data_IF_430349832270
#
_entry.id   IF_430349832270
#
_cell.length_a   1.000
_cell.length_b   1.000
_cell.length_c   1.000
_cell.angle_alpha   90.00
_cell.angle_beta   90.00
_cell.angle_gamma   90.00
#
_symmetry.space_group_name_H-M   'P 1'
#
loop_
_entity.id
_entity.type
_entity.pdbx_description
1 polymer ?
#
# COMPACT_ATOMS: atom_id res chain seq x y z
N UNK A 1 4.14 -8.58 -4.40
CA UNK A 1 3.22 -7.72 -4.69
C UNK A 1 1.83 -8.36 -5.63
N UNK A 2 2.29 -8.55 -7.12
CA UNK A 2 1.11 -9.12 -8.00
C UNK A 2 1.12 -10.53 -7.87
N UNK A 3 1.77 -11.31 -7.24
CA UNK A 3 1.44 -12.67 -6.78
C UNK A 3 0.38 -12.50 -5.83
N UNK A 4 0.91 -11.83 -5.01
CA UNK A 4 0.03 -11.90 -3.70
C UNK A 4 -1.86 -11.07 -4.33
N UNK A 5 -1.95 -10.43 -5.24
CA UNK A 5 -2.56 -9.87 -5.61
C UNK A 5 -3.92 -11.28 -6.63
N UNK A 6 -2.77 -12.10 -6.86
CA UNK A 6 -3.06 -13.54 -7.96
C UNK A 6 -3.78 -14.43 -6.52
N UNK A 7 -3.40 -14.43 -5.74
CA UNK A 7 -3.74 -15.62 -4.37
C UNK A 7 -4.78 -15.95 -4.20
N UNK A 8 -6.40 -15.60 -5.05
CA UNK A 8 -7.60 -15.80 -4.16
C UNK A 8 -8.45 -15.85 -5.37
N UNK A 9 -7.96 -16.79 -6.09
CA UNK A 9 -8.59 -17.49 -7.37
C UNK A 9 -9.39 -18.90 -7.09
N UNK A 10 -10.43 -19.20 -6.71
CA UNK A 10 -11.71 -19.67 -6.27
C UNK A 10 -12.96 -18.48 -6.34
N UNK A 11 -13.55 -18.13 -7.10
CA UNK A 11 -14.25 -17.49 -6.93
C UNK A 11 -14.54 -15.58 -7.17
N UNK A 12 -13.41 -15.35 -7.13
CA UNK A 12 -13.36 -13.59 -6.40
C UNK A 12 -13.02 -12.95 -7.79
N UNK A 13 -13.60 -12.22 -8.21
CA UNK A 13 -13.44 -11.16 -9.62
C UNK A 13 -12.64 -10.40 -9.51
N UNK A 14 -11.47 -10.36 -10.67
CA UNK A 14 -10.46 -9.97 -10.38
C UNK A 14 -10.51 -8.22 -10.81
N UNK A 15 -9.69 -7.66 -9.98
CA UNK A 15 -9.61 -6.43 -10.10
C UNK A 15 -8.95 -5.90 -12.10
N UNK A 16 -9.56 -4.43 -11.65
CA UNK A 16 -9.30 -4.24 -13.27
C UNK A 16 -8.84 -2.59 -13.03
N UNK A 17 -9.32 -1.96 -12.10
CA UNK A 17 -8.62 -0.87 -11.76
C UNK A 17 -8.59 -0.39 -10.35
N UNK A 18 -7.53 -0.13 -9.58
CA UNK A 18 -8.09 0.48 -8.51
C UNK A 18 -7.11 1.92 -8.44
N UNK A 19 -7.32 2.92 -8.06
CA UNK A 19 -6.58 4.14 -7.39
C UNK A 19 -7.15 4.00 -5.90
N UNK A 20 -5.59 4.49 -5.19
CA UNK A 20 -5.83 4.86 -4.04
C UNK A 20 -5.41 6.67 -3.76
N UNK A 21 -6.26 7.52 -3.61
CA UNK A 21 -5.87 8.66 -2.89
C UNK A 21 -4.84 9.17 -2.01
N UNK A 22 -4.37 10.41 -2.34
CA UNK A 22 -3.18 11.12 -0.56
C UNK A 22 -4.62 11.16 0.47
N UNK A 23 -5.51 11.27 0.81
CA UNK A 23 -6.31 10.94 2.25
C UNK A 23 -6.31 9.60 2.47
N UNK A 24 -6.06 8.29 1.62
CA UNK A 24 -6.05 7.13 1.90
C UNK A 24 -7.69 6.71 1.76
N UNK A 25 -8.48 7.66 1.01
CA UNK A 25 -9.58 6.74 0.33
C UNK A 25 -9.03 5.92 -1.12
N UNK A 26 -10.22 5.03 -1.30
CA UNK A 26 -9.94 3.88 -2.34
C UNK A 26 -11.12 3.49 -3.13
N UNK A 27 -10.76 3.58 -4.60
CA UNK A 27 -11.46 3.24 -5.50
C UNK A 27 -10.97 1.74 -6.33
N UNK A 28 -12.34 0.70 -6.41
CA UNK A 28 -11.96 -0.66 -7.42
C UNK A 28 -12.85 -0.56 -8.26
N UNK A 29 -12.41 -0.91 -9.59
CA UNK A 29 -13.43 -1.36 -10.37
C UNK A 29 -12.77 -3.02 -10.47
N UNK A 30 -14.34 -4.23 -10.69
CA UNK A 30 -13.92 -5.59 -10.85
C UNK A 30 -14.38 -5.71 -12.47
N UNK A 31 -13.72 -7.31 -12.89
CA UNK A 31 -14.37 -7.31 -14.13
C UNK A 31 -15.39 -8.02 -14.42
N UNK A 32 -16.42 -7.84 -13.41
CA UNK A 32 -18.12 -7.88 -13.66
C UNK A 32 -18.54 -6.69 -13.46
N UNK A 33 -17.85 -5.79 -13.30
CA UNK A 33 -18.50 -4.55 -14.08
C UNK A 33 -18.97 -3.90 -12.64
N UNK A 34 -18.71 -4.21 -11.53
CA UNK A 34 -18.89 -3.85 -9.89
C UNK A 34 -17.85 -2.79 -9.91
N UNK A 35 -18.29 -2.16 -8.66
CA UNK A 35 -17.42 -1.06 -8.19
C UNK A 35 -17.23 -0.93 -6.70
N UNK A 36 -16.87 -0.66 -6.44
CA UNK A 36 -16.23 -0.27 -4.67
C UNK A 36 -15.57 0.90 -4.24
N UNK A 37 -16.11 1.36 -3.21
CA UNK A 37 -15.39 2.60 -2.95
C UNK A 37 -14.87 2.77 -1.30
N UNK A 38 -13.74 2.63 -1.12
CA UNK A 38 -13.36 2.90 0.59
C UNK A 38 -13.39 4.60 1.23
N UNK A 39 -14.17 4.55 1.88
CA UNK A 39 -13.90 5.81 2.63
C UNK A 39 -12.32 6.21 3.24
N UNK A 40 -11.81 7.71 3.22
CA UNK A 40 -10.38 7.82 3.79
C UNK A 40 -9.99 6.63 4.93
N UNK A 41 -11.10 6.98 5.90
CA UNK A 41 -10.79 6.30 7.36
C UNK A 41 -11.14 5.14 7.06
N UNK A 42 -11.52 3.92 6.07
CA UNK A 42 -11.98 2.74 6.06
C UNK A 42 -13.28 2.49 6.42
N UNK A 43 -13.68 3.07 7.08
CA UNK A 43 -15.04 2.80 8.54
C UNK A 43 -16.24 2.52 7.42
N UNK A 44 -16.55 3.13 6.17
CA UNK A 44 -17.72 3.29 5.65
C UNK A 44 -16.77 2.37 3.91
N UNK A 45 -18.30 1.82 3.65
CA UNK A 45 -17.64 1.92 1.88
C UNK A 45 -19.29 1.69 0.76
N UNK A 46 -18.86 2.00 -0.37
CA UNK A 46 -19.87 2.24 -1.41
C UNK A 46 -19.79 1.33 -2.43
N UNK A 47 -20.38 0.44 -2.12
CA UNK A 47 -20.82 -0.73 -3.48
C UNK A 47 -21.40 -0.27 -4.90
N UNK A 48 -21.20 -0.17 -6.09
CA UNK A 48 -22.41 -0.30 -6.94
C UNK A 48 -22.32 -1.50 -8.06
N UNK A 49 -23.21 -2.01 -8.45
CA UNK A 49 -24.00 -2.58 -9.61
C UNK A 49 -23.11 -2.15 -10.93
N UNK A 50 -23.39 -3.69 -11.71
CA UNK A 50 -23.07 -3.00 -13.38
C UNK A 50 -24.74 -2.64 -13.71
N UNK A 51 -24.37 -2.40 -14.79
CA UNK A 51 -25.88 -2.13 -15.44
C UNK A 51 -26.34 -3.37 -15.64
N UNK A 52 -27.75 -3.41 -15.95
CA UNK A 52 -28.84 -2.20 -15.69
C UNK A 52 -29.31 -1.83 -15.04
N UNK A 53 -28.54 -2.39 -13.49
CA UNK A 53 -29.19 -1.46 -12.37
C UNK A 53 -28.22 -0.50 -11.62
N UNK A 54 -27.55 -0.50 -11.87
CA UNK A 54 -26.92 0.74 -11.83
C UNK A 54 -26.89 1.43 -10.09
N UNK A 55 -27.24 0.48 -9.35
CA UNK A 55 -27.64 0.97 -7.84
C UNK A 55 -26.38 0.97 -6.97
N UNK A 56 -26.40 1.98 -5.94
CA UNK A 56 -25.47 1.44 -5.26
C UNK A 56 -25.98 1.77 -3.75
N UNK A 57 -25.09 1.25 -3.13
CA UNK A 57 -25.18 0.60 -1.57
C UNK A 57 -24.27 0.98 -0.77
N UNK A 58 -24.68 2.00 0.42
CA UNK A 58 -23.43 2.53 1.23
C UNK A 58 -23.90 2.00 2.29
N UNK A 59 -22.81 1.28 3.12
CA UNK A 59 -22.65 0.48 4.19
C UNK A 59 -21.60 0.68 5.42
N UNK A 60 -21.47 0.49 6.30
CA UNK A 60 -20.45 0.46 7.64
C UNK A 60 -19.25 -0.56 7.05
N UNK A 61 -17.98 -0.75 6.94
CA UNK A 61 -17.17 -1.58 6.61
C UNK A 61 -17.02 -2.96 7.29
N UNK A 62 -17.47 -2.48 8.92
CA UNK A 62 -17.32 -3.84 9.82
C UNK A 62 -18.70 -4.72 9.55
N UNK A 63 -19.19 -4.14 8.90
CA UNK A 63 -21.26 -4.76 8.68
C UNK A 63 -21.39 -5.23 7.19
N UNK A 64 -19.70 -5.75 6.31
CA UNK A 64 -20.26 -5.66 5.40
C UNK A 64 -20.82 -7.40 5.12
N UNK A 65 -21.72 -7.90 4.39
CA UNK A 65 -22.72 -8.87 4.36
C UNK A 65 -21.82 -9.47 3.18
N UNK A 66 -22.34 -10.76 3.47
CA UNK A 66 -21.43 -12.19 2.96
C UNK A 66 -21.28 -11.84 1.36
N UNK A 67 -21.91 -11.43 0.67
CA UNK A 67 -21.95 -11.20 -0.57
C UNK A 67 -20.73 -10.26 -1.23
N UNK A 68 -20.22 -9.61 0.01
CA UNK A 68 -19.33 -8.51 -0.87
C UNK A 68 -18.30 -8.81 0.46
N UNK A 69 -18.10 -9.50 1.19
CA UNK A 69 -17.07 -9.69 2.59
C UNK A 69 -15.68 -9.85 1.81
N UNK A 70 -15.40 -10.66 0.82
CA UNK A 70 -13.98 -10.83 0.74
C UNK A 70 -13.58 -9.32 -0.39
N UNK A 71 -14.36 -9.24 -1.22
CA UNK A 71 -13.97 -7.71 -1.77
C UNK A 71 -13.58 -7.12 -0.71
N UNK A 72 -14.77 -6.51 -0.06
CA UNK A 72 -14.15 -5.44 1.41
C UNK A 72 -12.95 -5.83 2.11
N UNK A 73 -12.86 -7.00 2.18
CA UNK A 73 -11.82 -7.97 3.06
C UNK A 73 -10.06 -7.32 1.86
N UNK A 74 -10.20 -7.75 1.11
CA UNK A 74 -9.18 -7.28 0.15
C UNK A 74 -8.60 -6.20 -0.38
N UNK A 75 -10.23 -4.99 -0.57
CA UNK A 75 -10.36 -3.60 0.03
C UNK A 75 -9.67 -2.95 0.97
N UNK A 76 -9.62 -2.99 2.14
CA UNK A 76 -9.28 -3.41 3.22
C UNK A 76 -7.85 -3.26 3.08
N UNK A 77 -7.09 -4.26 3.17
CA UNK A 77 -6.24 -5.27 2.78
C UNK A 77 -5.23 -4.19 2.20
N UNK A 78 -5.91 -4.12 0.93
CA UNK A 78 -4.65 -3.14 -0.05
C UNK A 78 -4.79 -1.55 0.19
N UNK A 79 -6.04 -0.48 1.10
CA UNK A 79 -5.85 0.24 1.41
C UNK A 79 -4.83 0.05 2.41
N UNK A 80 -4.61 -0.67 3.57
CA UNK A 80 -3.89 -0.74 4.83
C UNK A 80 -2.22 -1.07 4.22
N UNK A 81 -2.15 -1.38 3.40
CA UNK A 81 -1.04 -1.73 2.55
C UNK A 81 0.02 -0.73 2.19
N UNK A 82 -0.67 0.83 2.01
CA UNK A 82 -0.55 2.19 1.65
C UNK A 82 -0.92 3.19 2.30
N UNK A 83 -1.77 2.95 3.31
CA UNK A 83 -2.10 3.98 3.87
C UNK A 83 -1.65 4.63 5.11
N UNK A 84 -1.60 5.67 5.77
CA UNK A 84 -1.03 6.10 6.97
C UNK A 84 -1.04 5.40 7.60
N UNK A 85 -2.71 4.89 8.30
CA UNK A 85 -2.74 4.33 9.71
C UNK A 85 -3.91 3.22 8.48
N UNK A 86 -4.00 2.15 9.28
CA UNK A 86 -4.75 0.49 9.07
C UNK A 86 -6.07 0.82 9.58
N UNK A 87 -7.01 0.26 8.36
CA UNK A 87 -8.28 -0.14 8.96
C UNK A 87 -8.60 -1.44 9.56
N UNK A 88 -8.20 -1.56 11.29
CA UNK A 88 -8.32 -3.12 11.83
C UNK A 88 -9.38 -3.14 12.01
N UNK A 89 -10.39 -4.18 12.11
CA UNK A 89 -11.80 -4.28 12.80
C UNK A 89 -12.05 -5.81 12.94
N UNK A 90 -12.60 -6.22 13.77
CA UNK A 90 -12.58 -7.82 14.47
C UNK A 90 -13.17 -8.68 13.38
N UNK A 91 -14.36 -7.91 12.81
CA UNK A 91 -15.38 -8.86 11.62
C UNK A 91 -14.58 -8.98 10.55
N UNK A 92 -13.86 -8.32 9.97
CA UNK A 92 -12.88 -8.61 8.71
C UNK A 92 -11.77 -9.27 9.43
N UNK A 93 -11.36 -9.68 10.24
CA UNK A 93 -9.75 -10.39 10.51
C UNK A 93 -10.02 -11.44 10.57
N UNK A 94 -9.21 -12.46 10.28
CA UNK A 94 -9.06 -13.49 10.76
C UNK A 94 -9.10 -13.69 12.27
N UNK A 95 -9.67 -14.28 12.77
CA UNK A 95 -9.46 -15.04 14.27
C UNK A 95 -8.74 -15.78 14.02
N UNK A 96 -7.91 -16.65 13.52
CA UNK A 96 -6.81 -17.73 13.74
C UNK A 96 -5.51 -16.71 13.63
N UNK A 97 -5.86 -15.74 12.80
CA UNK A 97 -4.44 -14.92 13.40
C UNK A 97 -4.52 -13.78 14.65
N UNK A 98 -5.51 -13.74 14.79
CA UNK A 98 -5.64 -12.55 16.69
C UNK A 98 -4.70 -13.27 17.22
N UNK A 99 -3.78 -12.31 17.74
CA UNK A 99 -3.39 -12.33 18.78
C UNK A 99 -3.90 -11.50 20.20
N UNK A 100 -3.72 -11.98 21.50
CA UNK A 100 -4.66 -11.43 22.44
C UNK A 100 -3.23 -10.56 23.76
N UNK A 101 -3.64 -9.71 23.84
CA UNK A 101 -2.92 -8.96 24.72
C UNK A 101 -3.83 -8.27 25.45
N UNK A 102 -2.49 -7.99 26.93
CA UNK A 102 -3.09 -6.68 27.78
C UNK A 102 -2.53 -5.55 28.07
N UNK A 103 -1.81 -5.21 27.14
CA UNK A 103 -0.56 -4.19 27.31
C UNK A 103 -0.84 -3.80 25.84
N UNK A 104 -0.36 -2.12 26.00
CA UNK A 104 -0.48 -1.45 24.65
C UNK A 104 0.64 -1.52 23.84
N UNK A 105 0.52 -1.97 22.29
CA UNK A 105 1.72 -2.23 21.74
C UNK A 105 1.45 -1.04 20.84
N UNK A 106 2.20 0.02 20.70
CA UNK A 106 2.84 1.27 20.63
C UNK A 106 3.99 1.81 20.19
N UNK A 107 5.28 0.78 20.52
CA UNK A 107 6.57 1.01 19.93
C UNK A 107 7.05 -0.04 19.77
N UNK A 108 7.82 -0.06 19.45
CA UNK A 108 9.21 -1.41 19.07
C UNK A 108 10.52 -0.85 18.95
N UNK A 109 11.28 -1.67 19.40
CA UNK A 109 12.66 -1.67 19.62
C UNK A 109 13.49 -2.10 18.36
N UNK A 110 14.27 -1.76 18.08
CA UNK A 110 15.16 -2.66 17.01
C UNK A 110 16.66 -2.89 17.44
N UNK A 111 17.35 -3.35 17.01
CA UNK A 111 18.60 -3.70 17.49
C UNK A 111 19.91 -2.86 17.21
N UNK A 112 20.57 -2.69 18.09
CA UNK A 112 22.03 -1.68 17.74
C UNK A 112 23.33 -2.13 17.35
N UNK A 113 23.29 -3.27 17.74
CA UNK A 113 24.31 -4.33 16.57
C UNK A 113 23.78 -5.33 15.35
N UNK A 114 25.00 -5.26 15.20
CA UNK A 114 24.64 -7.14 13.99
C UNK A 114 24.58 -7.89 15.07
N UNK A 115 23.63 -8.42 15.77
CA UNK A 115 23.00 -9.60 16.16
C UNK A 115 22.73 -10.20 15.06
N UNK A 116 23.38 -11.78 14.70
CA UNK A 116 22.99 -12.40 13.48
C UNK A 116 22.05 -13.15 13.31
N UNK A 117 20.83 -13.57 14.31
CA UNK A 117 20.09 -13.85 14.65
C UNK A 117 18.63 -12.82 14.48
N UNK A 118 18.91 -11.27 14.06
CA UNK A 118 17.87 -10.24 14.16
C UNK A 118 17.93 -10.36 12.93
N UNK A 119 18.88 -9.91 11.93
CA UNK A 119 19.32 -10.05 10.65
C UNK A 119 19.22 -11.52 9.80
N UNK A 120 18.50 -11.01 8.76
CA UNK A 120 18.37 -12.16 8.04
C UNK A 120 18.91 -11.71 6.39
N UNK A 121 19.30 -12.51 5.96
CA UNK A 121 19.54 -12.40 4.23
C UNK A 121 19.57 -13.51 3.83
N UNK A 122 17.90 -13.39 2.85
CA UNK A 122 17.52 -14.42 2.13
C UNK A 122 17.65 -14.84 1.09
N UNK A 123 17.73 -16.00 0.20
CA UNK A 123 18.21 -16.73 -0.85
C UNK A 123 17.94 -15.88 -2.51
N UNK A 124 16.90 -15.15 -2.26
CA UNK A 124 16.18 -14.14 -3.36
C UNK A 124 16.79 -12.92 -3.76
N UNK A 125 17.79 -12.34 -2.22
CA UNK A 125 18.42 -11.36 -2.61
C UNK A 125 18.10 -10.16 -1.63
N UNK A 126 17.02 -10.55 -0.64
CA UNK A 126 16.19 -9.63 -0.20
C UNK A 126 17.28 -9.82 1.75
N UNK A 127 16.63 -8.80 1.91
CA UNK A 127 17.61 -8.61 4.01
C UNK A 127 16.39 -8.11 4.42
N UNK A 128 16.11 -8.70 5.74
CA UNK A 128 15.22 -8.38 6.41
C UNK A 128 16.17 -8.50 8.22
N UNK A 129 15.29 -7.08 8.94
CA UNK A 129 15.51 -6.84 9.93
C UNK A 129 14.40 -6.99 10.99
N UNK A 130 14.43 -7.89 12.24
CA UNK A 130 13.55 -8.19 13.23
C UNK A 130 13.47 -7.38 14.47
N UNK A 131 12.70 -6.67 14.88
CA UNK A 131 12.95 -5.84 16.25
C UNK A 131 12.75 -6.97 17.46
N UNK A 132 13.80 -6.50 18.58
CA UNK A 132 13.93 -6.83 19.67
C UNK A 132 13.42 -7.68 20.50
N UNK A 133 12.02 -6.91 20.53
CA UNK A 133 10.50 -7.33 20.75
C UNK A 133 9.75 -7.92 19.95
N UNK A 134 10.19 -8.43 18.91
CA UNK A 134 9.63 -9.53 18.03
C UNK A 134 7.87 -8.81 17.72
N UNK A 135 7.83 -7.35 17.73
CA UNK A 135 6.50 -6.85 17.36
C UNK A 135 6.75 -6.10 16.03
N UNK A 136 7.85 -5.99 15.10
CA UNK A 136 7.86 -5.64 14.06
C UNK A 136 9.11 -6.22 12.89
N UNK A 137 9.09 -5.91 12.14
CA UNK A 137 10.50 -6.58 11.14
C UNK A 137 10.21 -5.69 9.95
N UNK A 138 11.11 -5.19 9.03
CA UNK A 138 11.70 -4.74 8.07
C UNK A 138 12.15 -6.10 6.58
N UNK A 139 11.70 -5.89 5.82
CA UNK A 139 12.47 -6.58 4.88
C UNK A 139 12.39 -5.69 3.44
N UNK A 140 13.37 -5.77 3.00
CA UNK A 140 14.00 -4.61 2.20
C UNK A 140 13.95 -5.57 0.50
N UNK A 141 13.53 -5.37 -0.29
CA UNK A 141 13.18 -6.15 -1.52
C UNK A 141 14.70 -6.52 -2.02
N UNK A 142 14.88 -7.21 -2.60
CA UNK A 142 15.88 -7.57 -3.78
C UNK A 142 16.37 -6.86 -4.63
N UNK A 143 15.80 -6.10 -5.15
CA UNK A 143 15.95 -4.92 -6.12
C UNK A 143 16.75 -3.66 -5.23
N UNK A 144 16.41 -3.63 -4.10
CA UNK A 144 16.74 -2.69 -3.31
C UNK A 144 15.86 -1.23 -2.93
N UNK A 145 15.24 -1.29 -4.01
CA UNK A 145 14.50 0.65 -4.11
C UNK A 145 13.35 0.23 -3.41
N UNK A 146 12.63 -0.84 -2.76
CA UNK A 146 11.29 -1.06 -1.72
C UNK A 146 11.61 -1.69 -0.73
N UNK A 147 10.98 -1.35 0.25
CA UNK A 147 11.12 -2.31 1.55
C UNK A 147 9.18 -2.71 2.37
N UNK A 148 8.91 -3.92 2.89
CA UNK A 148 8.09 -4.30 3.74
C UNK A 148 8.28 -4.31 5.02
N UNK A 149 7.16 -3.11 5.67
CA UNK A 149 6.85 -3.51 6.87
C UNK A 149 6.23 -3.89 7.61
N UNK A 150 6.32 -5.03 8.70
CA UNK A 150 5.53 -5.64 8.75
C UNK A 150 5.30 -5.71 10.63
N UNK A 151 4.18 -5.31 11.24
CA UNK A 151 3.89 -4.87 12.72
C UNK A 151 3.33 -4.99 13.30
N UNK A 152 2.89 -5.03 14.33
CA UNK A 152 1.81 -5.84 15.15
C UNK A 152 0.26 -4.87 15.86
N UNK A 153 -0.14 -4.38 14.87
CA UNK A 153 -1.33 -3.33 15.03
C UNK A 153 -2.70 -4.17 15.89
N UNK A 154 -3.38 -3.16 16.73
CA UNK A 154 -4.57 -3.72 17.30
C UNK A 154 -5.36 -3.38 16.50
N UNK A 155 -6.68 -4.33 16.43
CA UNK A 155 -7.91 -4.87 16.13
C UNK A 155 -8.84 -4.03 17.22
N UNK A 156 -9.79 -3.28 16.05
CA UNK A 156 -10.46 -2.29 17.18
C UNK A 156 -11.75 -3.50 17.14
N UNK A 157 -12.59 -3.42 18.58
CA UNK A 157 -13.63 -4.03 18.81
C UNK A 157 -14.40 -3.17 19.84
N UNK A 158 -15.92 -3.33 19.33
CA UNK A 158 -17.15 -3.07 19.90
C UNK A 158 -16.54 -3.34 21.68
N UNK A 159 -16.53 -2.12 22.38
CA UNK A 159 -16.49 -2.48 24.10
C UNK A 159 -18.17 -2.81 24.20
N UNK A 160 -17.95 -3.68 24.99
CA UNK A 160 -19.45 -3.54 25.89
C UNK A 160 -20.24 -2.80 26.71
N UNK A 161 -21.64 -2.23 26.43
CA UNK A 161 -21.91 -1.29 26.86
C UNK A 161 -22.31 -1.04 28.58
N UNK A 162 -21.91 -2.11 29.21
CA UNK A 162 -21.61 -2.21 30.37
C UNK A 162 -20.24 -1.62 31.55
N UNK A 163 -18.97 -1.31 30.34
CA UNK A 163 -17.92 -0.80 30.14
C UNK A 163 -17.94 0.40 30.33
N UNK A 164 -18.78 1.45 30.31
CA UNK A 164 -18.80 2.70 29.94
C UNK A 164 -19.72 3.18 31.39
N UNK A 165 -20.08 2.41 31.96
CA UNK A 165 -20.86 3.34 33.11
C UNK A 165 -20.16 2.70 34.56
N UNK A 166 -19.28 2.02 34.38
CA UNK A 166 -18.17 1.63 35.83
C UNK A 166 -17.07 2.48 35.86
N UNK A 167 -16.50 3.06 36.55
CA UNK A 167 -15.32 3.53 37.28
C UNK A 167 -14.40 2.27 36.96
N UNK A 168 -13.09 2.55 36.15
CA UNK A 168 -12.04 1.57 35.86
C UNK A 168 -11.54 1.03 36.48
N UNK A 169 -12.44 -0.04 36.94
CA UNK A 169 -11.93 -1.41 37.95
C UNK A 169 -10.71 -1.50 37.11
N UNK A 170 -9.56 -1.93 37.46
CA UNK A 170 -8.10 -2.18 36.90
C UNK A 170 -7.85 -3.21 36.26
N UNK A 171 -8.99 -3.98 35.93
CA UNK A 171 -8.58 -4.98 35.12
C UNK A 171 -8.28 -4.93 33.61
N UNK A 172 -6.96 -5.01 33.65
CA UNK A 172 -6.55 -4.70 32.22
C UNK A 172 -7.25 -5.83 30.90
N UNK A 173 -8.14 -4.05 30.26
CA UNK A 173 -8.95 -5.06 29.09
C UNK A 173 -7.87 -5.89 28.27
N UNK A 174 -9.29 -6.66 28.38
CA UNK A 174 -8.10 -7.95 26.58
C UNK A 174 -8.36 -6.66 25.60
N UNK A 175 -7.00 -7.06 24.84
CA UNK A 175 -7.11 -6.33 23.49
C UNK A 175 -6.45 -7.48 22.55
N UNK A 176 -6.96 -7.02 21.22
CA UNK A 176 -6.63 -8.14 20.09
C UNK A 176 -5.92 -7.42 19.02
N UNK A 177 -4.66 -8.02 18.35
CA UNK A 177 -3.78 -7.65 17.48
C UNK A 177 -3.79 -8.58 16.10
N UNK A 178 -3.19 -8.10 15.03
CA UNK A 178 -3.18 -8.81 14.15
C UNK A 178 -1.71 -8.19 13.43
N UNK A 179 -0.99 -9.09 12.57
CA UNK A 179 -0.31 -8.44 11.68
C UNK A 179 -0.06 -7.76 10.74
N UNK A 180 0.19 -6.28 10.32
CA UNK A 180 -0.27 -5.22 9.65
C UNK A 180 0.98 -4.96 8.39
N UNK A 181 0.74 -5.55 7.46
CA UNK A 181 1.99 -5.24 6.28
C UNK A 181 1.79 -3.52 5.56
N UNK A 182 2.86 -3.02 5.46
CA UNK A 182 3.04 -1.95 4.64
C UNK A 182 4.30 -1.77 3.56
N UNK A 183 3.71 -1.27 2.51
CA UNK A 183 4.90 -1.17 1.32
C UNK A 183 5.74 0.44 1.31
N UNK A 184 6.94 0.63 1.36
CA UNK A 184 7.18 1.94 0.68
C UNK A 184 8.44 2.05 0.06
N UNK A 185 8.98 2.97 -0.59
CA UNK A 185 9.34 3.12 -1.79
C UNK A 185 10.65 3.33 -0.50
N UNK A 186 12.24 2.97 -0.97
CA UNK A 186 13.18 4.12 -0.17
C UNK A 186 13.25 5.42 -0.98
N UNK A 187 12.55 5.92 -2.35
CA UNK A 187 12.52 7.25 -2.14
C UNK A 187 11.65 8.62 -1.12
N UNK A 188 10.45 7.42 -0.51
CA UNK A 188 9.38 8.27 0.37
C UNK A 188 8.66 7.34 1.12
N UNK A 189 9.49 7.46 2.76
CA UNK A 189 8.66 6.40 3.89
C UNK A 189 8.46 7.66 4.57
N UNK A 190 8.13 7.22 5.68
CA UNK A 190 7.78 7.39 7.30
C UNK A 190 8.95 7.56 7.36
N UNK A 191 9.52 8.80 8.48
CA UNK A 191 11.13 8.51 9.05
C UNK A 191 11.11 7.31 10.25
N UNK A 192 10.21 7.31 11.21
CA UNK A 192 9.96 6.71 12.03
C UNK A 192 10.54 4.72 11.53
N UNK A 193 10.92 4.82 9.88
CA UNK A 193 11.47 3.36 9.41
C UNK A 193 12.73 3.41 8.94
N UNK A 194 13.45 4.96 9.32
CA UNK A 194 14.87 5.02 8.53
C UNK A 194 15.83 4.96 9.49
N UNK A 195 15.65 4.46 11.00
CA UNK A 195 16.52 3.33 11.48
C UNK A 195 16.83 1.97 11.42
N UNK A 196 15.70 1.37 11.07
CA UNK A 196 15.73 -0.07 10.84
C UNK A 196 15.71 -0.48 9.26
N UNK A 197 15.67 0.59 8.55
CA UNK A 197 16.07 0.60 6.55
C UNK A 197 17.40 0.50 6.82
N UNK A 198 18.33 1.80 7.26
CA UNK A 198 19.92 1.86 7.39
C UNK A 198 20.38 0.41 7.69
N UNK A 199 19.79 -0.42 9.17
CA UNK A 199 19.78 -1.13 9.14
C UNK A 199 20.22 -2.55 8.31
N UNK A 200 19.10 -2.83 7.62
CA UNK A 200 19.25 -4.03 6.81
C UNK A 200 19.83 -3.49 5.44
N UNK A 201 20.05 -1.85 5.28
CA UNK A 201 21.01 -1.40 4.01
C UNK A 201 22.29 -2.04 4.32
N UNK A 202 23.01 -1.80 5.77
CA UNK A 202 24.31 -1.72 5.38
C UNK A 202 24.48 -3.54 6.26
N UNK A 203 23.11 -3.52 6.12
CA UNK A 203 23.88 -5.66 6.34
C UNK A 203 23.33 -5.96 4.95
N UNK A 204 22.82 -5.28 4.33
CA UNK A 204 22.98 -6.34 2.37
C UNK A 204 24.32 -5.84 2.00
N UNK A 205 24.84 -4.40 2.13
CA UNK A 205 25.75 -4.21 1.30
C UNK A 205 26.77 -4.66 2.18
N UNK A 206 27.36 -5.37 3.22
CA UNK A 206 28.14 -6.10 3.58
C UNK A 206 28.92 -4.90 4.22
N UNK A 207 28.48 -3.71 5.02
CA UNK A 207 29.10 -2.50 5.58
C UNK A 207 29.15 -2.93 7.41
N UNK A 208 29.83 -2.36 7.84
CA UNK A 208 29.66 -1.74 9.39
C UNK A 208 29.20 -1.10 9.50
N UNK A 209 28.21 -1.39 10.34
CA UNK A 209 27.04 -0.09 10.57
C UNK A 209 27.20 1.12 10.95
N UNK A 210 26.46 1.89 9.98
CA UNK A 210 27.41 3.21 10.31
C UNK A 210 26.81 3.69 11.63
N UNK A 211 27.18 4.71 12.07
CA UNK A 211 27.10 5.02 13.55
C UNK A 211 26.00 6.31 13.30
N UNK A 212 24.76 5.43 13.55
CA UNK A 212 23.65 6.54 13.37
C UNK A 212 22.75 6.79 15.01
N UNK A 213 22.29 7.58 15.37
CA UNK A 213 22.21 8.23 16.41
C UNK A 213 21.29 7.20 17.60
N UNK A 214 21.21 7.29 18.54
CA UNK A 214 20.38 5.86 19.31
C UNK A 214 19.15 6.11 19.22
N UNK A 215 17.83 6.36 17.98
CA UNK A 215 17.34 6.14 18.21
C UNK A 215 16.53 4.43 17.33
N UNK A 216 16.56 4.17 18.19
CA UNK A 216 16.54 2.51 17.77
C UNK A 216 14.62 2.04 18.50
N UNK A 217 14.11 3.28 18.59
CA UNK A 217 12.80 2.83 19.21
C UNK A 217 11.92 3.49 17.72
N UNK A 218 10.92 2.87 17.06
CA UNK A 218 9.83 3.16 16.20
C UNK A 218 8.18 2.87 17.11
N UNK A 219 7.17 4.46 16.72
CA UNK A 219 6.21 4.13 17.37
C UNK A 219 5.50 3.63 16.18
N UNK A 220 4.61 2.32 16.64
CA UNK A 220 3.58 1.59 15.31
C UNK A 220 2.37 2.61 15.56
N UNK A 221 2.02 2.11 13.84
CA UNK A 221 1.26 3.04 13.56
C UNK A 221 -0.50 2.37 14.32
N UNK A 222 -1.01 3.68 15.36
CA UNK A 222 -2.24 2.72 15.80
C UNK A 222 -3.53 2.62 14.33
N UNK A 223 -4.26 1.99 14.49
CA UNK A 223 -5.20 1.45 13.85
C UNK A 223 -6.55 2.39 14.35
N UNK A 224 -7.47 3.10 12.79
CA UNK A 224 -8.51 3.47 12.80
C UNK A 224 -9.45 3.47 13.56
N UNK A 225 -10.44 4.07 14.43
CA UNK A 225 -11.24 4.23 14.83
C UNK A 225 -12.76 2.91 14.14
N UNK A 226 -13.53 2.22 14.69
CA UNK A 226 -14.04 1.65 14.05
C UNK A 226 -15.54 2.38 13.37
N UNK A 227 -15.49 3.88 13.59
CA UNK A 227 -16.36 4.61 13.27
C UNK A 227 -16.12 5.87 13.24
N UNK A 228 -16.32 6.98 12.02
CA UNK A 228 -15.76 7.89 11.90
C UNK A 228 -16.91 8.84 12.29
N UNK A 229 -15.95 9.93 13.32
CA UNK A 229 -16.91 11.69 13.82
C UNK A 229 -16.95 12.43 12.63
N UNK A 230 -16.39 12.34 11.59
CA UNK A 230 -16.38 13.06 10.37
C UNK A 230 -17.11 12.60 9.46
N UNK A 231 -17.97 11.78 9.39
CA UNK A 231 -19.10 11.33 8.45
C UNK A 231 -19.28 11.78 7.10
N UNK A 232 -19.33 13.31 7.46
CA UNK A 232 -19.90 14.51 6.51
C UNK A 232 -18.61 14.87 5.68
N UNK A 233 -17.62 14.65 6.19
CA UNK A 233 -16.25 14.70 5.06
C UNK A 233 -16.01 13.86 3.82
N UNK A 234 -16.86 12.65 4.23
CA UNK A 234 -16.63 11.14 3.33
C UNK A 234 -17.46 11.69 1.74
N UNK A 235 -16.39 12.04 1.27
CA UNK A 235 -17.09 12.33 -0.21
C UNK A 235 -16.93 10.98 -1.42
N UNK A 236 -18.02 10.54 -1.85
CA UNK A 236 -18.40 9.56 -3.00
C UNK A 236 -18.42 10.29 -4.15
N UNK A 237 -17.54 9.03 -5.59
CA UNK A 237 -17.42 9.94 -6.49
C UNK A 237 -19.22 9.68 -7.15
N UNK A 238 -20.01 10.49 -7.24
CA UNK A 238 -21.31 9.73 -7.61
C UNK A 238 -21.78 10.19 -8.96
N UNK A 239 -20.97 10.18 -9.48
CA UNK A 239 -20.97 10.95 -11.33
C UNK A 239 -20.33 10.14 -12.40
N UNK A 240 -19.51 9.21 -12.60
CA UNK A 240 -18.16 9.10 -13.60
C UNK A 240 -19.12 7.71 -14.36
N UNK A 241 -20.44 7.72 -14.10
CA UNK A 241 -20.67 5.64 -14.47
C UNK A 241 -21.77 6.03 -15.38
N UNK A 242 -23.02 7.10 -15.02
CA UNK A 242 -24.14 7.04 -15.66
C UNK A 242 -24.63 6.47 -17.12
N UNK A 243 -23.40 7.23 -18.06
CA UNK A 243 -23.60 8.02 -19.55
C UNK A 243 -22.74 6.81 -20.35
N UNK A 244 -21.85 5.97 -19.90
CA UNK A 244 -20.79 5.76 -20.60
C UNK A 244 -21.72 4.15 -21.16
N UNK A 245 -22.52 4.02 -22.28
CA UNK A 245 -23.30 2.71 -22.99
C UNK A 245 -22.09 2.12 -24.51
N UNK A 246 -20.63 2.43 -23.90
CA UNK A 246 -19.94 1.75 -24.89
C UNK A 246 -18.74 1.08 -24.22
N UNK A 247 -18.11 0.13 -24.64
CA UNK A 247 -17.06 -0.93 -24.23
C UNK A 247 -15.63 -0.13 -24.08
N UNK A 248 -15.94 0.80 -24.37
CA UNK A 248 -14.32 1.91 -23.87
C UNK A 248 -14.60 3.06 -22.90
N UNK A 249 -14.88 2.74 -21.27
CA UNK A 249 -15.10 3.31 -20.23
C UNK A 249 -13.31 3.78 -20.05
N UNK A 250 -13.46 5.31 -20.52
CA UNK A 250 -11.90 6.55 -20.57
C UNK A 250 -11.85 6.13 -19.07
N UNK A 251 -11.20 5.46 -19.04
CA UNK A 251 -10.65 5.61 -17.19
C UNK A 251 -10.30 7.07 -16.74
N UNK A 252 -9.09 7.55 -18.42
CA UNK A 252 -8.62 9.01 -17.67
C UNK A 252 -9.44 9.69 -17.26
N UNK A 253 -10.91 9.61 -17.17
CA UNK A 253 -12.09 10.27 -16.09
C UNK A 253 -11.76 9.94 -14.84
N UNK A 254 -11.08 8.76 -14.15
CA UNK A 254 -10.82 8.50 -12.72
C UNK A 254 -9.75 9.31 -12.44
N UNK A 255 -8.76 9.69 -12.98
CA UNK A 255 -7.60 10.72 -12.82
C UNK A 255 -7.70 11.69 -12.09
N UNK A 256 -7.10 12.35 -11.13
CA UNK A 256 -7.41 13.19 -9.96
C UNK A 256 -6.09 13.73 -9.15
N UNK A 257 -5.79 15.23 -9.38
CA UNK A 257 -4.25 15.58 -8.31
C UNK A 257 -4.04 15.34 -7.44
N UNK A 258 -4.95 14.52 -6.11
CA UNK A 258 -4.42 13.32 -5.14
C UNK A 258 -4.58 11.85 -5.51
N UNK A 259 -3.80 11.46 -6.72
CA UNK A 259 -3.35 9.98 -6.65
C UNK A 259 -2.45 9.83 -6.07
N UNK A 260 -2.21 8.78 -5.65
CA UNK A 260 -1.45 8.17 -4.98
C UNK A 260 -0.93 6.63 -4.95
N UNK A 261 -1.46 6.06 -5.27
CA UNK A 261 -1.51 4.46 -5.69
C UNK A 261 -2.46 3.96 -7.36
N UNK A 262 -2.29 3.57 -7.95
CA UNK A 262 -2.55 3.02 -9.43
C UNK A 262 -2.50 1.67 -9.30
N UNK A 263 -3.25 0.56 -9.24
CA UNK A 263 -2.95 -0.33 -10.11
C UNK A 263 -3.35 -0.68 -11.33
N UNK A 264 -3.31 -1.23 -12.22
CA UNK A 264 -3.92 -1.52 -13.57
C UNK A 264 -3.02 -2.71 -14.18
N UNK A 265 -3.18 -3.34 -15.24
CA UNK A 265 -3.04 -4.54 -16.01
C UNK A 265 -1.80 -4.79 -15.59
N UNK A 266 -1.93 -5.79 -14.11
CA UNK A 266 -1.19 -6.24 -13.71
C UNK A 266 0.24 -5.03 -12.65
N UNK A 267 0.48 -4.18 -13.13
CA UNK A 267 1.64 -3.18 -13.25
C UNK A 267 0.79 -2.01 -11.46
N UNK A 268 1.66 -1.80 -10.95
CA UNK A 268 1.08 -1.14 -9.98
C UNK A 268 2.34 0.45 -10.08
N UNK A 269 1.38 1.40 -10.10
CA UNK A 269 2.00 2.82 -10.08
C UNK A 269 1.78 3.65 -8.86
N UNK A 270 2.69 3.81 -8.54
CA UNK A 270 3.10 5.01 -6.97
C UNK A 270 3.69 6.09 -7.55
N UNK A 271 2.84 7.16 -7.03
CA UNK A 271 2.89 8.59 -7.24
C UNK A 271 3.74 9.11 -5.78
N UNK A 272 4.24 10.20 -6.44
CA UNK A 272 5.57 10.92 -5.15
C UNK A 272 4.75 12.54 -5.72
N UNK A 273 4.54 13.09 -4.73
CA UNK A 273 4.80 14.44 -4.90
C UNK A 273 5.81 15.33 -3.90
N UNK A 274 6.87 16.08 -4.62
CA UNK A 274 8.16 16.21 -3.92
C UNK A 274 7.85 17.89 -3.65
N UNK A 275 8.70 17.92 -2.47
CA UNK A 275 8.45 19.70 -1.62
C UNK A 275 8.88 20.89 -2.78
N UNK A 276 9.26 20.19 -4.10
CA UNK A 276 9.80 20.52 -4.75
C UNK A 276 8.17 21.33 -5.97
N UNK A 277 7.46 20.58 -5.36
CA UNK A 277 5.90 20.59 -6.22
C UNK A 277 6.10 19.36 -7.40
N UNK A 278 7.31 18.88 -8.06
CA UNK A 278 7.35 17.77 -9.26
C UNK A 278 7.05 16.60 -8.60
N UNK A 279 6.78 15.38 -9.38
CA UNK A 279 5.90 14.78 -9.34
C UNK A 279 7.19 13.74 -9.96
N UNK A 280 7.21 12.67 -9.18
CA UNK A 280 7.93 11.39 -9.33
C UNK A 280 7.19 9.90 -9.40
N UNK A 281 6.82 9.10 -10.42
CA UNK A 281 6.25 7.65 -10.48
C UNK A 281 7.07 6.55 -10.56
N UNK A 282 6.78 5.61 -9.37
CA UNK A 282 7.65 4.39 -9.46
C UNK A 282 6.33 3.09 -9.75
N UNK A 283 7.02 2.05 -10.90
CA UNK A 283 6.30 1.02 -11.40
C UNK A 283 6.82 -0.38 -10.99
N UNK A 284 6.20 -0.93 -10.26
CA UNK A 284 6.33 -2.21 -10.03
C UNK A 284 5.12 -2.84 -11.34
N UNK A 285 6.01 -3.70 -12.19
CA UNK A 285 5.27 -4.66 -13.10
C UNK A 285 4.58 -5.34 -12.50
N UNK A 286 5.24 -6.25 -11.01
CA UNK A 286 4.97 -7.34 -10.78
C UNK A 286 5.57 -8.75 -10.74
N UNK A 287 7.17 -8.47 -11.60
CA UNK A 287 7.84 -9.70 -11.95
C UNK A 287 9.02 -9.24 -10.82
N UNK A 288 9.17 -8.93 -9.78
CA UNK A 288 9.89 -8.19 -8.87
C UNK A 288 11.12 -7.50 -8.96
N UNK A 289 11.15 -6.10 -10.30
CA UNK A 289 11.73 -5.46 -10.72
C UNK A 289 11.23 -4.36 -10.41
N UNK A 290 11.80 -2.97 -10.60
CA UNK A 290 10.85 -1.78 -10.45
C UNK A 290 11.69 -0.76 -11.06
N UNK A 291 10.63 0.24 -11.34
CA UNK A 291 11.00 1.03 -12.48
C UNK A 291 10.75 3.05 -11.57
N UNK A 292 11.45 3.84 -11.86
CA UNK A 292 11.34 4.73 -11.13
C UNK A 292 11.66 6.36 -12.36
N UNK A 293 10.53 7.34 -12.41
CA UNK A 293 11.18 8.27 -13.11
C UNK A 293 12.13 9.05 -12.74
N UNK A 294 12.86 9.76 -13.71
CA UNK A 294 13.67 10.72 -13.35
C UNK A 294 13.24 12.13 -13.09
N UNK A 295 13.29 12.74 -12.26
CA UNK A 295 12.82 14.45 -11.81
C UNK A 295 13.68 14.85 -13.17
N UNK A 296 13.07 16.13 -13.70
CA UNK A 296 11.88 16.96 -13.39
C UNK A 296 11.19 16.34 -14.12
N UNK A 297 11.11 15.77 -15.13
CA UNK A 297 10.03 15.66 -16.15
C UNK A 297 9.36 14.16 -16.69
N UNK A 298 9.80 13.33 -16.03
CA UNK A 298 9.63 11.58 -15.86
C UNK A 298 9.66 11.20 -17.61
N UNK A 299 11.32 11.42 -18.26
CA UNK A 299 11.21 11.34 -19.66
C UNK A 299 11.75 10.08 -19.69
N UNK A 300 12.88 9.98 -18.29
CA UNK A 300 13.65 9.00 -18.62
C UNK A 300 12.90 8.20 -17.32
N UNK A 301 13.48 7.05 -17.31
CA UNK A 301 12.85 5.47 -15.85
C UNK A 301 14.22 4.97 -15.82
N UNK A 302 14.65 4.98 -14.73
CA UNK A 302 15.45 3.85 -14.30
C UNK A 302 14.49 2.92 -13.60
N UNK A 303 15.80 1.58 -13.87
CA UNK A 303 14.57 0.06 -13.98
C UNK A 303 15.98 -0.68 -13.38
N UNK A 304 15.62 -1.14 -11.95
CA UNK A 304 16.02 -1.76 -11.32
C UNK A 304 15.49 -3.61 -11.27
N UNK A 305 16.50 -4.43 -11.82
CA UNK A 305 16.22 -5.98 -11.61
C UNK A 305 17.08 -6.67 -11.23
N UNK A 306 16.68 -7.71 -10.59
CA UNK A 306 17.68 -8.84 -9.80
C UNK A 306 17.48 -10.30 -11.16
N UNK A 307 19.02 -10.19 -11.22
CA UNK A 307 19.71 -11.56 -11.77
C UNK A 307 20.26 -11.63 -10.84
N UNK A 308 20.05 -13.39 -11.56
CA UNK A 308 20.94 -14.52 -10.75
C UNK A 308 22.37 -14.79 -11.80
N UNK A 309 23.32 -15.13 -10.82
CA UNK A 309 24.50 -15.56 -11.51
C UNK A 309 24.77 -17.17 -11.39
N UNK A 310 25.51 -17.45 -12.34
CA UNK A 310 25.99 -18.74 -12.21
C UNK A 310 26.59 -19.52 -10.65
N UNK A 311 26.83 -18.23 -10.32
CA UNK A 311 27.07 -18.81 -8.70
C UNK A 311 26.48 -18.45 -7.46
N UNK A 312 25.09 -18.40 -8.31
CA UNK A 312 23.84 -17.92 -7.21
C UNK A 312 23.91 -17.02 -6.53
N UNK A 313 24.86 -16.05 -6.83
CA UNK A 313 25.22 -15.15 -6.24
C UNK A 313 23.80 -13.55 -7.15
N UNK A 314 23.07 -13.00 -6.19
CA UNK A 314 22.21 -11.89 -6.58
C UNK A 314 22.90 -10.59 -6.99
N UNK A 315 22.64 -10.37 -8.22
CA UNK A 315 23.16 -8.92 -8.85
C UNK A 315 22.30 -8.57 -9.08
N UNK A 316 22.50 -6.73 -8.62
CA UNK A 316 20.95 -5.79 -9.08
C UNK A 316 21.61 -5.32 -10.52
N UNK A 317 21.31 -5.04 -11.85
CA UNK A 317 21.26 -4.63 -13.07
C UNK A 317 20.00 -3.58 -13.04
N UNK A 318 21.06 -2.07 -13.57
CA UNK A 318 20.27 -1.03 -13.43
C UNK A 318 20.51 -0.83 -15.08
N UNK A 319 19.10 0.10 -15.90
CA UNK A 319 18.96 0.20 -16.97
C UNK A 319 17.70 1.53 -17.28
N UNK A 320 18.30 2.42 -18.10
CA UNK A 320 17.75 3.61 -18.47
C UNK A 320 17.06 3.38 -19.55
N UNK A 321 15.28 3.84 -19.33
CA UNK A 321 14.70 3.82 -20.41
C UNK A 321 14.45 5.02 -20.86
N UNK A 322 14.12 5.46 -21.98
CA UNK A 322 12.90 6.63 -22.42
C UNK A 322 11.44 6.32 -22.51
N UNK A 323 10.82 7.48 -22.40
CA UNK A 323 9.08 6.97 -22.75
C UNK A 323 9.06 8.06 -23.83
N UNK A 324 9.78 9.13 -24.46
CA UNK A 324 9.70 9.49 -25.80
C UNK A 324 9.88 8.50 -26.95
N UNK A 325 10.78 7.77 -26.52
CA UNK A 325 11.40 6.40 -27.94
C UNK A 325 11.60 5.44 -27.02
N UNK A 326 10.82 4.85 -26.21
CA UNK A 326 10.88 3.36 -25.44
C UNK A 326 11.80 2.34 -26.97
N UNK A 327 12.29 1.25 -25.90
CA UNK A 327 12.77 0.63 -27.28
C UNK A 327 11.36 -0.43 -27.67
N UNK A 328 11.70 -1.01 -28.83
CA UNK A 328 10.74 -1.57 -29.28
C UNK A 328 10.73 -3.21 -28.52
N UNK A 329 9.78 -3.60 -27.93
CA UNK A 329 9.48 -4.14 -27.21
C UNK A 329 9.13 -5.76 -28.55
N UNK A 330 10.97 -5.81 -27.96
CA UNK A 330 11.61 -7.43 -28.32
C UNK A 330 10.60 -7.88 -26.98
N UNK A 331 10.28 -8.95 -27.39
CA UNK A 331 9.85 -10.22 -26.52
C UNK A 331 11.03 -10.74 -25.65
N UNK A 332 11.39 -10.29 -24.45
CA UNK A 332 12.05 -10.93 -23.94
C UNK A 332 11.20 -11.85 -23.52
N UNK A 333 11.69 -13.31 -23.58
CA UNK A 333 11.13 -14.74 -23.58
C UNK A 333 10.73 -14.68 -22.52
N UNK A 334 10.52 -13.90 -21.36
CA UNK A 334 10.39 -13.97 -19.84
C UNK A 334 9.15 -13.06 -19.61
N UNK A 335 8.51 -11.77 -20.35
CA UNK A 335 7.92 -10.60 -20.10
C UNK A 335 6.53 -10.42 -20.42
N UNK A 336 5.25 -10.75 -19.74
CA UNK A 336 3.76 -11.04 -20.37
C UNK A 336 3.64 -8.99 -20.85
N UNK A 337 4.34 -8.01 -20.64
CA UNK A 337 3.80 -6.85 -20.53
C UNK A 337 5.30 -6.05 -21.71
N UNK A 338 4.72 -4.88 -21.84
CA UNK A 338 5.34 -3.84 -22.31
C UNK A 338 6.14 -2.67 -21.75
N UNK A 339 7.13 -2.65 -21.86
CA UNK A 339 8.02 -1.66 -21.11
C UNK A 339 7.96 -0.15 -21.45
N UNK A 340 7.53 -0.31 -22.39
CA UNK A 340 7.32 0.90 -23.46
C UNK A 340 6.20 1.23 -22.78
N UNK A 341 4.76 0.38 -23.00
CA UNK A 341 3.38 1.18 -22.40
C UNK A 341 3.84 1.57 -20.75
N UNK A 342 4.08 1.02 -20.35
CA UNK A 342 4.26 1.50 -18.65
C UNK A 342 4.70 2.38 -18.50
N UNK A 343 5.98 3.12 -18.88
CA UNK A 343 6.53 4.11 -19.22
C UNK A 343 5.89 5.35 -19.94
N UNK A 344 5.42 5.22 -20.68
CA UNK A 344 4.74 6.06 -21.27
C UNK A 344 3.79 6.37 -20.59
N UNK A 345 3.12 5.49 -19.89
CA UNK A 345 1.38 5.32 -18.87
C UNK A 345 2.32 6.17 -17.74
N UNK A 346 3.65 5.98 -16.88
CA UNK A 346 3.44 6.66 -16.11
C UNK A 346 4.14 8.23 -16.13
N UNK A 347 4.53 8.32 -17.65
CA UNK A 347 4.65 9.81 -18.15
C UNK A 347 3.43 10.61 -18.30
N UNK A 348 2.59 10.21 -18.70
CA UNK A 348 1.30 11.03 -19.00
C UNK A 348 0.73 10.86 -17.52
N UNK A 349 0.66 10.42 -16.23
CA UNK A 349 0.37 10.21 -15.04
C UNK A 349 0.91 12.06 -14.46
N UNK A 350 2.65 11.71 -14.93
CA UNK A 350 3.20 12.90 -14.61
C UNK A 350 2.68 14.21 -14.85
N UNK A 351 2.37 14.03 -16.13
CA UNK A 351 1.67 15.19 -17.36
C UNK A 351 0.81 15.58 -16.60
N UNK A 352 -0.20 15.28 -16.42
CA UNK A 352 -1.25 15.38 -15.79
C UNK A 352 -1.70 15.80 -14.60
N UNK A 353 -0.62 15.09 -13.66
CA UNK A 353 -0.82 15.62 -12.37
C UNK A 353 -0.24 17.14 -12.39
N UNK A 354 1.27 17.63 -13.56
CA UNK A 354 1.41 18.57 -13.25
C UNK A 354 0.94 19.57 -14.00
N UNK A 355 -0.17 19.47 -14.83
CA UNK A 355 -1.61 20.21 -15.45
C UNK A 355 -2.63 20.85 -14.26
N UNK A 356 -2.57 19.70 -13.52
CA UNK A 356 -4.03 19.57 -12.76
C UNK A 356 -3.89 20.60 -11.95
N UNK A 357 -2.52 21.70 -11.25
CA UNK A 357 -1.96 22.49 -10.25
C UNK A 357 -1.71 22.33 -9.14
N UNK A 358 -1.65 23.53 -8.32
CA UNK A 358 -1.87 23.14 -6.85
C UNK A 358 -3.07 22.99 -6.26
N UNK A 359 -3.10 21.69 -5.18
CA UNK A 359 -4.58 21.36 -4.82
C UNK A 359 -4.49 22.03 -3.26
N UNK A 360 -5.95 22.36 -3.27
CA UNK A 360 -6.33 22.74 -1.54
C UNK A 360 -6.13 21.38 -0.78
N UNK A 361 -5.57 21.77 0.06
CA UNK A 361 -5.43 20.49 1.48
C UNK A 361 -7.02 20.07 1.61
N UNK A 362 -6.78 18.20 1.13
CA UNK A 362 -7.84 17.82 1.40
C UNK A 362 -8.21 17.34 2.95
N UNK A 363 -9.02 17.69 3.87
CA UNK A 363 -9.25 17.23 4.90
C UNK A 363 -9.90 16.17 5.24
N UNK A 364 -8.87 14.93 5.69
CA UNK A 364 -9.16 13.66 6.14
C UNK A 364 -9.75 13.74 6.96
N UNK A 365 -11.08 12.97 6.59
CA UNK A 365 -11.78 12.37 8.04
C UNK A 365 -11.35 11.74 8.96
N UNK A 366 -9.83 11.44 9.34
CA UNK A 366 -9.22 11.05 10.28
C UNK A 366 -8.41 11.85 11.21
N UNK A 367 -8.35 12.80 10.36
CA UNK A 367 -7.03 14.21 11.26
C UNK A 367 -7.71 15.27 11.61
N UNK A 368 -9.38 14.99 11.91
CA UNK A 368 -10.12 16.00 12.36
C UNK A 368 -10.05 15.78 13.39
#
# INVERSE_FOLDING_TARGET
MAADLKRSAENMCSIELLVLYENDGLFIKYSDGTSLELSPCGSAFLHRQSAPSNSAMRQLTRFAVSSFRDKITEAVRIRNMFAARPYLCKELTDQRELKVGYQDVTQCCWPDQFTTDLITRLSDGSACVTSVDGLASLTLMPHRQAFIVKFLAEVKYPLPQKARNKEPDVQQHKRYFTWQEQIHSIFSYPTAWKYPLQIVLDAANKEKLSSCPPHNVTTLSNSLPLTCSAVHLHTWKAQVLSDCSCDSVDWESFWQPNMKVIWRDGATYRIFRQSTGLFTVEIDPGDGSVMRSQAPRGRYFDHWFVQQNDLKDVEIQERVYSADKPLPDRLLQRTEYSIGRLVKQAARYIEFLSNAGQQLEERCCWTE
#
